data_IF_902726097879
#
_entry.id   IF_902726097879
#
_cell.length_a   1.000
_cell.length_b   1.000
_cell.length_c   1.000
_cell.angle_alpha   90.00
_cell.angle_beta   90.00
_cell.angle_gamma   90.00
#
_symmetry.space_group_name_H-M   'P 1'
#
loop_
_entity.id
_entity.type
_entity.pdbx_description
1 polymer ?
#
# COMPACT_ATOMS: atom_id res chain seq x y z
N UNK A 1 -8.67 -10.10 -6.24
CA UNK A 1 -7.46 -9.29 -5.56
C UNK A 1 -6.52 -9.10 -6.46
N UNK A 2 -6.49 -7.40 -6.38
CA UNK A 2 -5.54 -6.44 -7.37
C UNK A 2 -4.22 -6.89 -6.71
N UNK A 3 -3.27 -6.92 -7.41
CA UNK A 3 -2.03 -6.63 -7.16
C UNK A 3 -1.59 -5.19 -6.85
N UNK A 4 -0.42 -5.05 -5.81
CA UNK A 4 -0.31 -3.98 -5.79
C UNK A 4 1.73 -3.99 -5.51
N UNK A 5 2.32 -2.98 -6.45
CA UNK A 5 3.71 -2.43 -5.32
C UNK A 5 4.28 -1.74 -4.68
N UNK A 6 4.81 -1.88 -3.47
CA UNK A 6 5.54 -1.19 -2.72
C UNK A 6 6.24 0.04 -3.23
N UNK A 7 5.68 1.58 -3.20
CA UNK A 7 7.00 2.17 -3.65
C UNK A 7 7.80 3.05 -2.89
N UNK A 8 6.68 3.17 -1.61
CA UNK A 8 7.60 4.01 -0.72
C UNK A 8 7.27 3.48 0.73
N UNK A 9 7.89 2.92 1.48
CA UNK A 9 7.87 3.12 2.79
C UNK A 9 8.05 3.76 4.27
N UNK A 10 7.60 4.49 4.81
CA UNK A 10 7.41 5.32 6.12
C UNK A 10 7.63 4.73 7.12
N UNK A 11 8.83 4.05 8.09
CA UNK A 11 8.36 3.37 8.81
C UNK A 11 8.22 4.02 10.25
N UNK A 12 8.55 5.43 10.44
CA UNK A 12 8.44 6.28 11.52
C UNK A 12 7.00 6.52 11.17
N UNK A 13 6.36 6.81 10.20
CA UNK A 13 4.50 7.05 9.99
C UNK A 13 3.86 6.33 9.85
N UNK A 14 4.67 4.88 9.54
CA UNK A 14 3.64 4.01 8.69
C UNK A 14 2.83 3.74 7.73
N UNK A 15 2.87 5.21 6.83
CA UNK A 15 2.75 5.27 5.45
C UNK A 15 3.35 4.78 4.25
N UNK A 16 2.41 3.96 3.68
CA UNK A 16 3.02 3.38 2.35
C UNK A 16 2.35 3.63 1.46
N UNK A 17 3.49 3.72 0.20
CA UNK A 17 2.84 4.08 -1.54
C UNK A 17 2.33 3.08 -1.65
N UNK A 18 1.47 2.80 -2.91
CA UNK A 18 1.46 1.88 -3.90
C UNK A 18 1.16 1.79 -5.24
N UNK A 19 1.70 0.82 -6.16
CA UNK A 19 1.30 1.34 -7.58
C UNK A 19 0.54 0.48 -7.59
N UNK A 20 -0.64 0.37 -8.20
CA UNK A 20 -1.74 -0.34 -8.55
C UNK A 20 -1.11 -1.26 -10.16
N UNK A 21 -1.99 -2.11 -10.38
CA UNK A 21 -1.58 -2.34 -11.83
C UNK A 21 -2.02 -1.87 -12.83
N UNK A 22 -2.87 -0.97 -12.91
CA UNK A 22 -3.72 0.01 -13.93
C UNK A 22 -2.75 0.94 -13.53
N UNK A 23 -1.79 1.35 -13.20
CA UNK A 23 -1.22 2.11 -13.07
C UNK A 23 -1.41 4.24 -12.23
N UNK A 24 -2.22 3.79 -11.62
CA UNK A 24 -2.85 4.57 -10.76
C UNK A 24 -2.21 3.94 -9.11
N UNK A 25 -2.38 4.74 -8.32
CA UNK A 25 -1.30 5.05 -6.98
C UNK A 25 -2.66 4.95 -5.91
N UNK A 26 -2.10 4.14 -4.29
CA UNK A 26 -2.96 4.04 -3.77
C UNK A 26 -2.13 4.78 -2.45
N UNK A 27 -2.66 5.57 -1.29
CA UNK A 27 -2.21 5.39 0.05
C UNK A 27 -2.65 4.28 0.84
N UNK A 28 -1.84 4.10 1.64
CA UNK A 28 -1.90 3.01 3.11
C UNK A 28 -1.06 3.63 4.05
N UNK A 29 -1.71 3.06 5.44
CA UNK A 29 -0.42 3.31 6.62
C UNK A 29 -1.10 1.61 7.08
N UNK A 30 0.58 1.46 7.69
CA UNK A 30 0.58 0.55 8.48
C UNK A 30 0.06 0.10 9.49
N UNK A 31 -0.90 -1.00 10.19
CA UNK A 31 -1.25 -0.85 11.37
C UNK A 31 -0.53 -2.13 11.90
N UNK A 32 0.02 -2.45 11.85
CA UNK A 32 0.60 -4.12 12.14
C UNK A 32 2.60 -3.61 12.61
N UNK A 33 2.95 -4.39 13.00
CA UNK A 33 4.48 -4.16 13.56
C UNK A 33 5.29 -4.87 12.74
N UNK A 34 4.98 -5.59 11.59
CA UNK A 34 5.84 -6.19 10.83
C UNK A 34 6.42 -5.90 9.28
N UNK A 35 7.48 -6.04 9.27
CA UNK A 35 8.26 -5.21 8.49
C UNK A 35 8.13 -5.10 7.09
N UNK A 36 7.52 -3.94 6.50
CA UNK A 36 7.36 -3.81 4.94
C UNK A 36 8.33 -3.54 4.01
N UNK A 37 8.79 -3.68 2.85
CA UNK A 37 9.85 -3.07 2.20
C UNK A 37 8.91 -2.50 0.95
N UNK A 38 10.02 -1.62 0.53
CA UNK A 38 9.84 -1.37 -1.27
C UNK A 38 10.51 -2.13 -2.41
N UNK A 39 10.03 -2.23 -3.03
CA UNK A 39 9.66 -3.27 -4.63
C UNK A 39 8.62 -4.50 -3.60
N UNK A 40 8.26 -4.73 -2.53
CA UNK A 40 7.18 -5.87 -2.20
C UNK A 40 6.07 -5.79 -3.14
N UNK A 41 5.69 -7.20 -3.88
CA UNK A 41 3.98 -7.17 -4.27
C UNK A 41 3.02 -7.74 -3.05
N UNK A 42 2.18 -6.76 -3.24
CA UNK A 42 1.03 -7.43 -2.00
C UNK A 42 -0.42 -7.38 -2.87
N UNK A 43 -1.02 -8.23 -2.42
CA UNK A 43 -2.62 -8.27 -3.05
C UNK A 43 -3.74 -8.35 -2.23
N UNK A 44 -4.71 -7.62 -2.32
CA UNK A 44 -6.15 -7.17 -1.71
C UNK A 44 -7.22 -6.67 -2.65
N UNK A 45 -7.79 -5.83 -1.36
CA UNK A 45 -8.73 -5.05 -2.14
C UNK A 45 -7.99 -3.50 -1.91
N UNK A 46 -7.44 -3.17 -3.31
CA UNK A 46 -7.27 -1.75 -3.11
C UNK A 46 -8.02 -0.56 -3.80
N UNK A 47 -9.23 -0.79 -4.12
CA UNK A 47 -10.08 0.06 -5.03
C UNK A 47 -11.20 0.78 -3.76
N UNK A 48 -10.73 0.31 -2.56
CA UNK A 48 -11.82 1.08 -1.46
C UNK A 48 -10.83 1.69 -0.53
N UNK A 49 -11.54 3.31 0.34
CA UNK A 49 -11.16 3.07 1.97
C UNK A 49 -11.02 2.14 3.16
N UNK A 50 -10.60 2.04 3.73
CA UNK A 50 -11.04 1.72 5.47
C UNK A 50 -9.59 0.65 5.23
N UNK A 51 -10.22 0.13 6.71
CA UNK A 51 -9.41 -1.39 6.78
C UNK A 51 -9.37 -2.54 6.00
N UNK A 52 -8.30 -3.17 5.88
CA UNK A 52 -7.69 -4.17 4.79
C UNK A 52 -6.53 -5.27 5.23
N UNK A 53 -6.36 -6.32 4.80
CA UNK A 53 -5.06 -7.20 4.84
C UNK A 53 -4.65 -7.50 3.90
N UNK A 54 -3.75 -7.16 3.24
CA UNK A 54 -2.68 -7.07 2.56
C UNK A 54 -1.92 -8.49 2.11
N UNK A 55 -1.71 -9.00 1.29
CA UNK A 55 -1.26 -10.23 1.55
C UNK A 55 0.42 -10.50 0.23
N UNK A 56 1.64 -10.91 0.95
CA UNK A 56 2.24 -10.77 0.25
C UNK A 56 2.75 -12.15 -0.50
N UNK A 57 2.91 -11.78 -2.01
CA UNK A 57 2.27 -12.89 -3.52
C UNK A 57 3.24 -14.33 -3.06
N UNK A 58 4.38 -13.58 -2.64
CA UNK A 58 5.89 -14.65 -3.07
C UNK A 58 5.56 -15.59 -1.29
N UNK A 59 5.19 -14.88 -0.12
CA UNK A 59 5.41 -15.56 1.11
C UNK A 59 4.44 -16.08 1.95
N UNK A 60 3.25 -15.46 1.61
CA UNK A 60 1.75 -15.67 1.67
C UNK A 60 1.83 -14.68 3.49
N UNK A 61 2.92 -13.65 3.64
CA UNK A 61 2.99 -12.85 4.55
C UNK A 61 1.41 -12.09 4.85
N UNK A 62 0.90 -11.54 6.10
CA UNK A 62 -0.47 -10.58 5.81
C UNK A 62 -0.40 -9.46 6.77
N UNK A 63 -0.76 -8.36 5.93
CA UNK A 63 -0.33 -7.23 6.81
C UNK A 63 -1.65 -6.58 7.03
N UNK A 64 -1.96 -5.99 8.36
CA UNK A 64 -3.10 -5.13 8.37
C UNK A 64 -3.02 -3.50 7.76
N UNK A 65 -3.74 -3.07 7.02
CA UNK A 65 -3.15 -1.75 6.57
C UNK A 65 -4.68 -1.22 6.65
N UNK A 66 -4.75 0.45 6.67
CA UNK A 66 -5.97 1.25 6.66
C UNK A 66 -5.61 1.90 5.08
N UNK A 67 -6.37 1.59 4.18
CA UNK A 67 -6.17 2.34 2.82
C UNK A 67 -6.43 3.73 2.90
N UNK A 68 -6.32 4.46 3.40
CA UNK A 68 -6.51 6.17 2.74
C UNK A 68 -6.98 6.65 1.68
N UNK A 69 -5.93 6.40 0.31
CA UNK A 69 -6.80 6.79 -0.64
C UNK A 69 -6.54 5.99 -1.76
N UNK A 70 -7.15 5.83 -3.00
CA UNK A 70 -6.88 4.71 -4.00
C UNK A 70 -7.22 5.84 -5.80
N UNK A 71 -6.83 5.49 -6.72
CA UNK A 71 -6.79 6.09 -7.64
C UNK A 71 -6.52 7.59 -8.15
N UNK A 72 -4.94 7.78 -7.44
CA UNK A 72 -4.58 8.45 -7.35
C UNK A 72 -3.69 8.69 -8.60
N UNK A 73 -3.40 10.24 -8.94
CA UNK A 73 -1.67 10.25 -9.92
C UNK A 73 -0.94 10.24 -9.29
N UNK A 74 0.73 10.21 -9.83
CA UNK A 74 1.73 10.52 -9.15
C UNK A 74 2.08 11.76 -8.52
N UNK A 75 1.34 12.65 -8.57
CA UNK A 75 1.72 13.77 -7.90
C UNK A 75 0.97 14.05 -6.87
N UNK A 76 -0.27 12.94 -6.68
CA UNK A 76 -1.45 13.39 -5.57
C UNK A 76 -0.40 12.28 -4.68
N UNK A 77 0.37 11.42 -5.04
CA UNK A 77 0.66 10.52 -3.88
C UNK A 77 1.89 11.04 -3.16
N UNK A 78 2.53 11.70 -4.41
CA UNK A 78 4.00 12.39 -3.95
C UNK A 78 3.44 13.53 -2.52
N UNK A 79 2.29 14.45 -3.07
CA UNK A 79 2.18 15.39 -2.03
C UNK A 79 1.74 14.80 -0.63
N UNK A 80 1.03 13.27 -0.63
CA UNK A 80 0.28 12.85 1.03
C UNK A 80 1.66 11.73 1.45
N UNK A 81 2.95 12.00 0.52
CA UNK A 81 3.90 11.44 1.95
C UNK A 81 4.65 12.67 2.23
N UNK A 82 4.41 13.73 2.26
CA UNK A 82 4.97 14.81 2.68
C UNK A 82 5.03 15.06 3.95
#
# INVERSE_FOLDING_TARGET
MEQAQILVYQPQTGLIGLQLADGSYALAEQWGNQPLREGQRLQGNLHSVGMETLEDTRTHARYEVFMQAYGLSAEGLRLALL
#
